data_IF_657051177153
#
_entry.id   IF_657051177153
#
_cell.length_a   1.000
_cell.length_b   1.000
_cell.length_c   1.000
_cell.angle_alpha   90.00
_cell.angle_beta   90.00
_cell.angle_gamma   90.00
#
_symmetry.space_group_name_H-M   'P 1'
#
loop_
_entity.id
_entity.type
_entity.pdbx_description
1 polymer ?
#
# COMPACT_ATOMS: atom_id res chain seq x y z
N UNK A 1 -7.53 0.54 -21.37
CA UNK A 1 -7.79 -0.22 -20.69
C UNK A 1 -6.85 -0.87 -20.42
N UNK A 2 -5.76 -0.31 -19.83
CA UNK A 2 -4.35 -1.54 -19.50
C UNK A 2 -4.69 -3.02 -18.42
N UNK A 3 -4.18 -4.06 -19.15
CA UNK A 3 -4.15 -5.23 -18.69
C UNK A 3 -3.86 -5.54 -17.10
N UNK A 4 -3.32 -4.65 -16.61
CA UNK A 4 -2.96 -4.29 -15.23
C UNK A 4 -3.99 -4.18 -14.22
N UNK A 5 -5.07 -3.15 -14.80
CA UNK A 5 -6.13 -3.18 -13.94
C UNK A 5 -7.08 -4.04 -13.87
N UNK A 6 -7.33 -4.77 -14.79
CA UNK A 6 -8.10 -6.11 -15.12
C UNK A 6 -8.20 -7.08 -13.54
N UNK A 7 -7.12 -7.35 -12.98
CA UNK A 7 -6.68 -7.92 -12.07
C UNK A 7 -7.33 -7.65 -10.59
N UNK A 8 -7.72 -5.93 -10.83
CA UNK A 8 -7.32 -5.23 -9.14
C UNK A 8 -9.33 -4.75 -9.71
N UNK A 9 -10.00 -5.25 -10.68
CA UNK A 9 -11.30 -4.76 -11.39
C UNK A 9 -12.52 -5.51 -10.90
N UNK A 10 -12.40 -7.39 -10.40
CA UNK A 10 -13.46 -7.57 -10.01
C UNK A 10 -14.43 -7.75 -8.88
N UNK A 11 -13.76 -6.78 -8.20
CA UNK A 11 -14.29 -5.96 -6.36
C UNK A 11 -15.42 -4.90 -7.07
N UNK A 12 -15.07 -4.79 -8.04
CA UNK A 12 -16.44 -3.54 -8.47
C UNK A 12 -17.07 -3.79 -9.76
N UNK A 13 -16.98 -5.10 -10.45
CA UNK A 13 -17.56 -5.89 -11.62
C UNK A 13 -18.77 -5.89 -11.20
N UNK A 14 -18.98 -6.49 -9.30
CA UNK A 14 -20.65 -7.37 -9.27
C UNK A 14 -21.56 -6.39 -8.51
N UNK A 15 -21.25 -5.41 -8.43
CA UNK A 15 -22.08 -4.59 -7.12
C UNK A 15 -22.69 -3.33 -7.90
N UNK A 16 -23.30 -3.52 -9.29
CA UNK A 16 -24.14 -2.18 -10.07
C UNK A 16 -25.13 -2.58 -9.77
N UNK A 17 -25.98 -1.92 -8.04
CA UNK A 17 -27.17 -2.42 -7.91
C UNK A 17 -27.42 -0.53 -7.58
N UNK A 18 -27.62 0.13 -8.22
CA UNK A 18 -28.60 1.46 -7.87
C UNK A 18 -28.23 2.06 -6.66
N UNK A 19 -27.20 2.49 -6.27
CA UNK A 19 -27.51 3.96 -4.99
C UNK A 19 -26.69 4.90 -5.93
N UNK A 20 -27.61 6.39 -5.81
CA UNK A 20 -26.73 7.29 -6.19
C UNK A 20 -25.23 7.99 -4.93
N UNK A 21 -24.02 7.42 -5.79
CA UNK A 21 -23.03 7.58 -4.59
C UNK A 21 -22.95 9.44 -4.56
N UNK A 22 -23.31 9.51 -3.45
CA UNK A 22 -22.83 10.73 -2.70
C UNK A 22 -21.08 10.53 -2.77
N UNK A 23 -20.37 11.36 -3.05
CA UNK A 23 -19.20 11.39 -2.82
C UNK A 23 -18.94 11.14 -1.45
N UNK A 24 -18.93 9.36 -0.78
CA UNK A 24 -18.04 8.77 0.49
C UNK A 24 -16.71 9.01 0.44
N UNK A 25 -16.54 10.33 1.24
CA UNK A 25 -15.28 10.51 1.26
C UNK A 25 -14.50 10.12 2.90
N UNK A 26 -15.15 8.72 3.02
CA UNK A 26 -14.67 7.64 4.01
C UNK A 26 -15.22 6.65 3.89
N UNK A 27 -14.53 5.15 4.06
CA UNK A 27 -15.20 3.79 4.07
C UNK A 27 -15.82 3.64 5.02
N UNK A 28 -16.87 2.97 5.56
CA UNK A 28 -16.90 2.29 7.08
C UNK A 28 -16.83 0.92 7.12
N UNK A 29 -16.52 0.40 8.49
CA UNK A 29 -15.69 -0.45 9.01
C UNK A 29 -15.69 -1.70 8.29
N UNK A 30 -17.53 -2.29 7.36
CA UNK A 30 -17.34 -3.28 7.15
C UNK A 30 -16.70 -3.43 5.76
N UNK A 31 -16.73 -1.67 4.98
CA UNK A 31 -15.58 -1.94 3.89
C UNK A 31 -14.16 -1.80 3.70
N UNK A 32 -14.13 -1.63 5.21
CA UNK A 32 -12.37 -1.77 5.21
C UNK A 32 -12.05 -3.40 5.50
N UNK A 33 -12.70 -3.82 5.92
CA UNK A 33 -12.49 -5.44 5.88
C UNK A 33 -12.36 -6.24 4.74
N UNK A 34 -13.16 -5.89 3.64
CA UNK A 34 -13.44 -5.91 2.49
C UNK A 34 -12.18 -5.48 1.91
N UNK A 35 -11.99 -4.26 2.05
CA UNK A 35 -10.81 -3.96 1.56
C UNK A 35 -9.40 -4.60 1.80
N UNK A 36 -9.30 -5.04 3.11
CA UNK A 36 -8.43 -5.30 3.73
C UNK A 36 -7.99 -7.01 3.16
N UNK A 37 -9.66 -7.74 2.48
CA UNK A 37 -9.48 -9.12 2.30
C UNK A 37 -9.04 -9.24 1.26
N UNK A 38 -9.58 -7.92 0.29
CA UNK A 38 -9.38 -7.81 -0.87
C UNK A 38 -7.51 -7.54 -1.65
N UNK A 39 -7.20 -6.74 -0.52
CA UNK A 39 -5.41 -6.58 -0.42
C UNK A 39 -4.70 -7.87 -0.30
N UNK A 40 -5.11 -8.40 0.40
CA UNK A 40 -4.48 -9.91 1.33
C UNK A 40 -4.99 -10.85 -0.16
N UNK A 41 -5.61 -10.78 -0.56
CA UNK A 41 -5.57 -11.97 -1.80
C UNK A 41 -5.27 -11.22 -3.04
N UNK A 42 -4.87 -9.73 -3.04
CA UNK A 42 -4.40 -9.60 -4.36
C UNK A 42 -2.85 -9.30 -4.52
N UNK A 43 -2.52 -9.10 -3.52
CA UNK A 43 -1.16 -9.47 -2.90
C UNK A 43 -0.62 -10.99 -2.66
N UNK A 44 -1.57 -11.43 -2.70
CA UNK A 44 -1.29 -12.96 -2.89
C UNK A 44 -0.69 -13.74 -4.56
N UNK A 45 -1.91 -12.59 -5.22
CA UNK A 45 -2.04 -13.06 -6.47
C UNK A 45 -1.01 -12.77 -7.42
N UNK A 46 -0.72 -11.50 -7.10
CA UNK A 46 0.52 -10.82 -7.63
C UNK A 46 1.66 -10.97 -6.99
N UNK A 47 2.43 -11.98 -6.35
CA UNK A 47 3.44 -12.57 -5.75
C UNK A 47 3.80 -11.36 -4.65
N UNK A 48 3.40 -10.44 -4.16
CA UNK A 48 4.21 -9.39 -4.13
C UNK A 48 3.87 -9.64 -2.00
N UNK A 49 4.04 -8.31 -1.27
CA UNK A 49 4.13 -8.69 0.04
C UNK A 49 3.49 -7.39 0.59
N UNK A 50 3.36 -7.19 1.64
CA UNK A 50 2.71 -6.12 2.33
C UNK A 50 3.92 -4.77 2.43
N UNK A 51 4.63 -5.60 2.75
CA UNK A 51 6.48 -4.46 2.19
C UNK A 51 6.71 -3.65 0.98
N UNK A 52 5.75 -4.32 0.05
CA UNK A 52 6.11 -4.24 -1.38
C UNK A 52 5.12 -3.04 -1.50
N UNK A 53 3.67 -3.48 -1.04
CA UNK A 53 2.38 -2.50 -1.12
C UNK A 53 2.81 -1.06 -0.07
N UNK A 54 3.59 -1.39 0.92
CA UNK A 54 4.19 -0.34 2.03
C UNK A 54 4.92 0.82 0.91
N UNK A 55 6.09 0.15 0.32
CA UNK A 55 6.56 0.80 -0.27
C UNK A 55 5.99 1.99 -1.86
N UNK A 56 5.37 0.97 -2.21
CA UNK A 56 4.45 1.45 -3.41
C UNK A 56 3.30 2.62 -2.80
N UNK A 57 2.85 2.29 -1.77
CA UNK A 57 2.02 3.58 -0.96
C UNK A 57 3.11 5.06 -0.04
N UNK A 58 4.27 4.27 0.24
CA UNK A 58 4.93 5.27 1.04
C UNK A 58 4.35 4.83 2.71
N UNK A 59 4.07 4.02 2.74
CA UNK A 59 3.55 4.02 3.65
C UNK A 59 4.74 4.10 5.30
N UNK A 60 4.25 4.39 6.44
CA UNK A 60 5.33 3.96 7.49
C UNK A 60 5.21 3.53 8.08
N UNK A 61 4.58 2.01 8.29
CA UNK A 61 4.55 0.77 8.61
C UNK A 61 3.99 -0.05 7.52
N UNK A 62 4.16 -1.77 7.99
CA UNK A 62 3.89 -2.52 7.12
C UNK A 62 3.19 -3.03 7.41
N UNK A 63 2.32 -2.86 8.85
CA UNK A 63 1.12 -3.15 9.49
C UNK A 63 -0.12 -2.78 8.74
N UNK A 64 -1.10 -3.80 8.94
CA UNK A 64 -2.21 -3.53 7.67
C UNK A 64 -2.99 -2.56 7.95
N UNK A 65 -3.35 -2.17 9.37
CA UNK A 65 -4.39 -0.73 9.82
C UNK A 65 -3.22 0.41 8.91
N UNK A 66 -2.14 0.70 9.29
CA UNK A 66 -1.30 1.92 8.57
C UNK A 66 -1.75 1.64 6.78
N UNK A 67 -1.70 0.96 6.30
CA UNK A 67 -1.81 0.85 5.11
C UNK A 67 -3.24 1.28 4.72
N UNK A 68 -3.80 0.77 5.19
CA UNK A 68 -6.01 0.54 5.47
C UNK A 68 -6.05 2.38 5.61
N UNK A 69 -5.28 2.71 6.34
CA UNK A 69 -5.02 4.29 6.17
C UNK A 69 -4.66 4.96 5.22
N UNK A 70 -3.55 4.82 4.71
CA UNK A 70 -3.45 5.50 3.40
C UNK A 70 -4.02 5.74 2.34
N UNK A 71 -4.72 4.34 2.22
CA UNK A 71 -5.89 4.55 1.16
C UNK A 71 -7.20 4.93 1.37
N UNK A 72 -7.35 4.91 2.76
CA UNK A 72 -8.70 5.57 3.50
C UNK A 72 -8.68 7.34 3.06
N UNK A 73 -6.52 7.55 3.64
CA UNK A 73 -6.48 9.48 2.88
C UNK A 73 -7.19 9.36 1.15
N UNK A 74 -6.84 8.04 0.90
CA UNK A 74 -6.77 8.35 -1.28
C UNK A 74 -8.33 8.79 -1.18
N UNK A 75 -9.13 7.59 0.00
CA UNK A 75 -10.70 7.89 -0.61
C UNK A 75 -10.91 9.18 -0.28
N UNK A 76 -10.78 10.00 0.77
CA UNK A 76 -10.61 11.34 0.96
C UNK A 76 -10.31 12.59 0.53
N UNK A 77 -9.56 11.96 -0.50
CA UNK A 77 -9.23 13.08 -1.18
C UNK A 77 -9.86 13.05 -2.74
N UNK A 78 -10.53 11.97 -2.95
CA UNK A 78 -11.05 11.66 -4.75
C UNK A 78 -12.27 10.70 -4.52
N UNK A 79 -12.50 10.30 -3.83
CA UNK A 79 -13.81 9.27 -3.13
C UNK A 79 -12.77 7.57 -3.83
N UNK A 80 -13.47 6.96 -4.04
CA UNK A 80 -13.30 5.36 -4.28
C UNK A 80 -12.89 5.14 -5.63
N UNK A 81 -12.80 6.05 -6.40
CA UNK A 81 -12.28 6.33 -7.95
C UNK A 81 -11.01 6.22 -7.81
N UNK A 82 -10.60 7.28 -6.88
CA UNK A 82 -9.05 7.66 -6.66
C UNK A 82 -8.77 6.57 -5.72
N UNK A 83 -9.24 5.45 -5.35
CA UNK A 83 -8.53 4.16 -4.69
C UNK A 83 -8.38 3.71 -5.75
N UNK A 84 -9.32 3.46 -6.54
CA UNK A 84 -9.43 2.18 -7.88
C UNK A 84 -8.02 2.66 -8.41
N UNK A 85 -7.92 4.23 -9.39
CA UNK A 85 -6.81 4.43 -9.63
C UNK A 85 -5.32 4.78 -9.08
N UNK A 86 -5.57 4.97 -7.73
CA UNK A 86 -4.01 4.15 -6.99
C UNK A 86 -3.97 2.77 -7.24
N UNK A 87 -4.89 2.21 -6.63
CA UNK A 87 -4.13 0.86 -7.21
C UNK A 87 -3.80 0.30 -8.00
N UNK A 88 -4.49 0.44 -9.32
CA UNK A 88 -4.18 0.87 -11.10
C UNK A 88 -3.20 0.58 -11.27
N UNK A 89 -2.40 1.95 -10.77
CA UNK A 89 -0.67 2.42 -11.26
C UNK A 89 0.29 1.65 -10.11
N UNK A 90 0.07 0.85 -9.13
CA UNK A 90 0.75 0.57 -8.48
C UNK A 90 1.02 -1.04 -9.37
N UNK A 91 -0.28 -1.65 -9.33
CA UNK A 91 -0.04 -2.47 -10.37
C UNK A 91 0.47 -2.56 -11.82
N UNK A 92 0.59 -1.44 -12.14
CA UNK A 92 1.02 -1.29 -13.69
C UNK A 92 2.50 -0.84 -13.19
N UNK A 93 2.96 -0.41 -12.17
CA UNK A 93 4.23 -0.48 -11.52
C UNK A 93 5.13 -1.67 -11.53
N UNK A 94 4.30 -2.26 -10.73
CA UNK A 94 4.76 -3.41 -10.81
C UNK A 94 4.96 -4.45 -11.61
N UNK A 95 3.96 -4.28 -12.55
CA UNK A 95 4.03 -5.17 -13.92
C UNK A 95 5.02 -4.35 -14.75
N UNK A 96 5.30 -3.52 -14.83
CA UNK A 96 6.55 -3.31 -15.87
C UNK A 96 7.96 -3.53 -15.26
N UNK A 97 7.88 -3.43 -14.48
CA UNK A 97 9.17 -4.31 -13.50
C UNK A 97 10.44 -2.80 -13.73
N UNK A 98 9.67 -1.71 -13.75
CA UNK A 98 10.39 -0.65 -13.65
C UNK A 98 10.98 -0.30 -12.03
N UNK A 99 12.46 -0.73 -12.04
CA UNK A 99 12.33 -0.43 -10.67
C UNK A 99 12.06 1.20 -9.97
N UNK A 100 11.61 1.19 -8.83
CA UNK A 100 11.18 2.58 -8.18
C UNK A 100 12.40 3.19 -8.40
N UNK A 101 12.21 4.42 -9.31
CA UNK A 101 13.63 4.84 -9.43
C UNK A 101 13.98 5.30 -8.08
N UNK A 102 15.63 4.89 -7.68
CA UNK A 102 15.90 4.77 -6.39
C UNK A 102 16.39 6.33 -5.76
N UNK A 103 15.39 6.68 -5.41
CA UNK A 103 16.05 7.82 -4.93
C UNK A 103 15.52 7.10 -3.23
N UNK A 104 16.40 6.35 -2.68
CA UNK A 104 16.65 5.62 -1.33
C UNK A 104 16.78 4.28 -1.09
N UNK A 105 17.78 3.67 -2.48
CA UNK A 105 18.15 2.16 -2.36
C UNK A 105 19.02 2.58 -1.45
N UNK A 106 18.88 3.23 -0.18
CA UNK A 106 20.69 2.77 0.51
C UNK A 106 20.41 2.38 2.16
N UNK A 107 18.84 3.35 2.48
CA UNK A 107 18.41 3.41 3.96
C UNK A 107 18.36 2.27 4.69
N UNK A 108 17.89 1.24 4.22
CA UNK A 108 17.54 -0.28 4.92
C UNK A 108 18.99 -1.12 5.91
N UNK A 109 20.41 -0.81 5.19
CA UNK A 109 21.25 -1.11 5.83
C UNK A 109 22.10 -0.12 6.53
N UNK A 110 21.35 1.53 6.72
CA UNK A 110 21.98 2.25 7.32
C UNK A 110 21.46 2.72 8.72
N UNK A 111 20.23 1.95 9.22
CA UNK A 111 19.46 1.96 10.48
C UNK A 111 20.22 0.68 10.89
N UNK A 112 20.17 -0.69 10.70
CA UNK A 112 21.09 -1.32 11.43
C UNK A 112 22.37 -0.75 11.28
N UNK A 113 22.86 -0.84 10.97
CA UNK A 113 24.40 -0.31 11.20
C UNK A 113 24.79 1.16 12.00
N UNK A 114 23.67 1.85 12.49
CA UNK A 114 23.42 2.97 12.48
C UNK A 114 23.33 2.39 14.09
N UNK A 115 22.39 1.40 14.53
CA UNK A 115 22.39 0.89 15.59
C UNK A 115 23.29 -0.03 16.14
N UNK A 116 23.81 -0.94 15.54
CA UNK A 116 25.57 -1.36 15.48
C UNK A 116 26.64 -0.37 16.22
N UNK A 117 26.85 1.17 15.63
CA UNK A 117 27.51 2.02 16.16
C UNK A 117 27.22 2.54 16.99
N UNK A 118 26.09 2.88 17.45
CA UNK A 118 25.12 3.24 18.25
C UNK A 118 25.42 2.59 19.90
N UNK A 119 25.21 1.20 19.77
CA UNK A 119 25.06 0.04 20.93
C UNK A 119 27.41 0.13 21.49
N UNK A 120 28.08 -0.06 20.42
CA UNK A 120 29.42 -0.26 20.28
C UNK A 120 30.02 1.53 21.35
N UNK A 121 29.05 2.44 21.20
CA UNK A 121 29.52 3.79 21.61
C UNK A 121 29.04 3.65 23.46
N UNK A 122 27.93 2.68 23.46
CA UNK A 122 27.50 2.30 25.18
C UNK A 122 28.14 1.65 25.51
N UNK A 123 28.55 0.08 24.87
CA UNK A 123 29.41 -0.61 25.49
C UNK A 123 30.79 0.20 26.11
N UNK A 124 31.32 1.43 25.08
CA UNK A 124 32.59 1.83 25.43
C UNK A 124 32.55 2.73 26.46
N UNK A 125 31.03 3.45 27.23
CA UNK A 125 31.19 4.29 27.62
C UNK A 125 30.96 3.36 29.35
N UNK A 126 30.56 2.20 29.22
CA UNK A 126 30.83 1.81 30.42
C UNK A 126 31.44 0.37 30.88
N UNK A 127 33.19 0.98 30.47
CA UNK A 127 34.41 0.43 30.80
C UNK A 127 35.12 1.71 31.35
#
# INVERSE_FOLDING_TARGET
MDSACQLVMPMWRDRGSKGTMAPSTRLDPDQLEQLESFLKDWLRHSGRTQADLRRALRAGSIRMPVLLQELQLTVSKGGVTALADRLCTIEAQWASGAPELLEGGAADNDDMSQLDLLLKSIQSDAA
#
